data_IF_693127610450
#
_entry.id   IF_693127610450
#
_cell.length_a   1.000
_cell.length_b   1.000
_cell.length_c   1.000
_cell.angle_alpha   90.00
_cell.angle_beta   90.00
_cell.angle_gamma   90.00
#
_symmetry.space_group_name_H-M   'P 1'
#
loop_
_entity.id
_entity.type
_entity.pdbx_description
1 polymer ?
#
# COMPACT_ATOMS: atom_id res chain seq x y z
N UNK A 1 4.85 2.08 -13.26
CA UNK A 1 4.71 0.12 -13.97
C UNK A 1 5.49 -0.70 -12.30
N UNK A 2 5.47 -1.00 -11.67
CA UNK A 2 6.12 -1.51 -10.57
C UNK A 2 5.08 -3.05 -10.17
N UNK A 3 5.56 -3.89 -9.01
CA UNK A 3 4.74 -4.88 -8.10
C UNK A 3 4.18 -3.85 -6.83
N UNK A 4 2.85 -4.40 -6.62
CA UNK A 4 2.43 -3.83 -5.44
C UNK A 4 1.71 -4.99 -4.63
N UNK A 5 1.59 -4.53 -3.61
CA UNK A 5 0.94 -5.45 -2.49
C UNK A 5 -0.86 -4.52 -1.94
N UNK A 6 -1.38 -5.15 -2.86
CA UNK A 6 -2.77 -4.63 -2.55
C UNK A 6 -3.74 -5.04 -1.94
N UNK A 7 -4.51 -3.91 -1.16
CA UNK A 7 -5.22 -4.90 0.49
C UNK A 7 -6.87 -3.94 0.30
N UNK A 8 -7.58 -4.97 0.97
CA UNK A 8 -8.51 -4.40 1.13
C UNK A 8 -9.22 -4.65 2.54
N UNK A 9 -9.51 -3.42 3.12
CA UNK A 9 -9.94 -3.75 4.79
C UNK A 9 -11.03 -3.60 4.63
N UNK A 10 -12.16 -4.26 5.56
CA UNK A 10 -13.39 -4.10 6.16
C UNK A 10 -13.87 -4.76 7.24
N UNK A 11 -14.92 -3.96 8.45
CA UNK A 11 -15.42 -4.58 9.43
C UNK A 11 -17.00 -3.93 9.09
N UNK A 12 -17.33 -4.98 9.49
CA UNK A 12 -19.13 -4.62 9.23
C UNK A 12 -19.94 -3.45 9.66
N UNK A 13 -21.01 -3.41 9.11
CA UNK A 13 -21.69 -2.34 9.81
C UNK A 13 -22.08 -1.40 10.98
N UNK A 14 -21.85 -2.71 11.81
CA UNK A 14 -22.57 -2.79 12.83
C UNK A 14 -21.31 -2.44 13.77
N UNK A 15 -20.43 -2.61 13.65
CA UNK A 15 -19.44 -2.07 14.71
C UNK A 15 -19.49 -0.22 14.21
N UNK A 16 -19.18 -0.13 15.51
CA UNK A 16 -18.61 1.39 15.91
C UNK A 16 -18.10 2.53 16.10
N UNK A 17 -18.13 3.31 15.79
CA UNK A 17 -16.25 4.12 15.53
C UNK A 17 -15.72 3.75 16.47
N UNK A 18 -15.98 3.58 17.82
CA UNK A 18 -15.19 3.27 19.56
C UNK A 18 -14.12 1.74 18.72
N UNK A 19 -14.97 0.72 18.04
CA UNK A 19 -14.81 -0.93 18.02
C UNK A 19 -13.76 -0.74 16.87
N UNK A 20 -13.93 0.01 15.88
CA UNK A 20 -12.79 0.79 14.60
C UNK A 20 -11.34 1.15 15.65
N UNK A 21 -11.48 2.27 16.51
CA UNK A 21 -10.84 2.72 17.11
C UNK A 21 -9.62 1.47 17.85
N UNK A 22 -10.73 0.72 18.78
CA UNK A 22 -9.83 -0.05 19.34
C UNK A 22 -8.94 -1.11 18.10
N UNK A 23 -9.52 -1.69 17.34
CA UNK A 23 -8.96 -2.39 15.94
C UNK A 23 -7.76 -1.54 15.83
N UNK A 24 -7.90 -0.69 15.42
CA UNK A 24 -6.85 0.41 14.89
C UNK A 24 -6.02 0.50 16.10
N UNK A 25 -5.94 0.79 17.31
CA UNK A 25 -4.84 0.66 18.10
C UNK A 25 -4.06 -0.70 18.35
N UNK A 26 -4.69 -1.49 18.53
CA UNK A 26 -4.14 -2.72 18.38
C UNK A 26 -3.42 -3.24 17.63
N UNK A 27 -3.84 -2.84 15.78
CA UNK A 27 -3.03 -2.96 14.74
C UNK A 27 -1.80 -2.00 14.87
N UNK A 28 -1.92 -0.96 15.04
CA UNK A 28 -0.77 -0.14 15.23
C UNK A 28 0.27 -0.15 16.82
N UNK A 29 -0.54 -0.71 17.61
CA UNK A 29 0.64 -1.45 18.77
C UNK A 29 1.27 -2.59 18.33
N UNK A 30 0.58 -2.99 17.40
CA UNK A 30 1.38 -4.43 16.95
C UNK A 30 2.46 -4.01 15.95
N UNK A 31 2.20 -3.02 14.77
CA UNK A 31 2.94 -2.43 13.97
C UNK A 31 4.28 -1.76 14.52
N UNK A 32 4.15 -1.44 15.66
CA UNK A 32 5.61 -0.80 15.98
C UNK A 32 6.47 -2.21 17.08
N UNK A 33 5.97 -2.97 17.25
CA UNK A 33 6.68 -3.90 17.43
C UNK A 33 7.51 -5.05 16.19
N UNK A 34 7.02 -4.29 14.84
CA UNK A 34 7.56 -4.91 13.50
C UNK A 34 8.57 -4.15 13.35
N UNK A 35 9.56 -4.64 12.51
CA UNK A 35 11.10 -3.44 11.78
C UNK A 35 10.50 -2.42 11.47
N UNK A 36 9.42 -1.70 11.05
CA UNK A 36 8.98 -0.95 9.69
C UNK A 36 9.88 0.33 10.23
N UNK A 37 10.16 1.25 9.52
CA UNK A 37 11.20 2.55 9.29
C UNK A 37 9.77 3.42 9.93
N UNK A 38 8.56 3.64 9.91
CA UNK A 38 7.98 4.57 10.55
C UNK A 38 6.52 3.92 10.85
N UNK A 39 5.75 4.66 11.72
CA UNK A 39 4.63 3.93 11.83
C UNK A 39 4.19 5.27 12.72
N UNK A 40 2.93 5.98 12.37
CA UNK A 40 2.07 6.96 12.68
C UNK A 40 1.84 6.98 13.95
N UNK A 41 1.14 7.92 14.26
CA UNK A 41 -0.24 8.29 15.32
C UNK A 41 -1.09 7.96 14.38
N UNK A 42 -2.41 7.35 15.19
CA UNK A 42 -3.48 7.34 14.43
C UNK A 42 -4.09 8.77 14.51
N UNK A 43 -4.61 8.77 13.34
CA UNK A 43 -5.64 10.15 12.97
C UNK A 43 -6.88 9.66 13.00
N UNK A 44 -7.59 10.30 13.82
CA UNK A 44 -8.68 10.89 14.29
C UNK A 44 -9.62 12.21 13.67
N UNK A 45 -10.62 12.23 12.97
CA UNK A 45 -11.48 13.14 12.47
C UNK A 45 -11.68 13.81 14.04
N UNK A 46 -11.63 15.68 14.38
CA UNK A 46 -12.88 15.78 15.46
C UNK A 46 -13.87 16.08 14.68
N UNK A 47 -14.63 15.97 15.84
CA UNK A 47 -16.34 16.63 15.14
C UNK A 47 -16.42 17.93 14.57
N UNK A 48 -16.78 18.08 13.72
CA UNK A 48 -17.53 19.79 13.49
C UNK A 48 -16.08 20.75 12.91
N UNK A 49 -15.08 20.27 13.00
CA UNK A 49 -14.11 21.20 12.17
C UNK A 49 -13.29 20.41 10.91
N UNK A 50 -13.45 21.30 10.01
CA UNK A 50 -12.83 20.74 8.62
C UNK A 50 -11.58 21.45 8.91
N UNK A 51 -10.90 19.93 9.45
CA UNK A 51 -8.96 19.55 9.20
C UNK A 51 -8.36 20.37 7.87
N UNK A 52 -8.59 21.22 7.39
CA UNK A 52 -7.52 21.96 6.38
C UNK A 52 -6.17 21.47 6.58
N UNK A 53 -5.69 20.99 7.38
CA UNK A 53 -3.98 20.55 7.37
C UNK A 53 -3.62 19.68 7.41
N UNK A 54 -3.57 18.93 7.34
CA UNK A 54 -3.01 17.32 7.36
C UNK A 54 -4.17 16.15 6.26
N UNK A 55 -3.70 15.53 5.77
CA UNK A 55 -2.26 14.39 5.68
C UNK A 55 -2.56 13.34 4.67
N UNK A 56 -1.47 12.91 3.93
CA UNK A 56 -1.70 11.69 2.74
C UNK A 56 -3.24 11.19 2.95
N UNK A 57 -3.55 10.52 4.09
CA UNK A 57 -4.93 9.62 4.38
C UNK A 57 -6.23 10.27 3.87
N UNK A 58 -6.58 11.34 4.52
CA UNK A 58 -7.66 12.44 2.98
C UNK A 58 -8.06 12.19 2.34
N UNK A 59 -6.63 12.54 1.28
CA UNK A 59 -6.28 12.40 0.29
C UNK A 59 -6.82 11.31 -0.70
N UNK A 60 -5.55 10.37 0.13
CA UNK A 60 -6.34 8.59 -0.23
C UNK A 60 -7.82 8.31 -0.25
N UNK A 61 -8.48 8.88 0.94
CA UNK A 61 -9.61 8.76 1.32
C UNK A 61 -10.66 9.25 -0.19
N UNK A 62 -10.26 9.94 -0.25
CA UNK A 62 -10.97 10.96 -1.64
C UNK A 62 -10.44 10.39 -3.09
N UNK A 63 -9.70 9.86 -2.99
CA UNK A 63 -9.72 9.08 -4.30
C UNK A 63 -10.26 7.75 -4.23
N UNK A 64 -10.28 6.83 -2.94
CA UNK A 64 -10.91 5.29 -2.97
C UNK A 64 -12.16 5.47 -2.85
N UNK A 65 -13.29 7.15 -2.23
CA UNK A 65 -14.40 7.17 -1.94
C UNK A 65 -15.48 6.35 -2.35
N UNK A 66 -15.33 6.51 -3.97
CA UNK A 66 -16.39 5.86 -5.07
C UNK A 66 -15.93 4.53 -5.35
N UNK A 67 -16.21 3.26 -5.22
CA UNK A 67 -16.24 1.91 -5.60
C UNK A 67 -17.03 1.58 -6.32
N UNK A 68 -17.09 1.89 -8.02
CA UNK A 68 -18.12 1.03 -8.59
C UNK A 68 -18.12 -0.72 -8.14
N UNK A 69 -18.84 -1.00 -7.95
CA UNK A 69 -19.28 -2.32 -7.64
C UNK A 69 -19.89 -2.42 -8.95
N UNK A 70 -20.13 -3.66 -9.79
CA UNK A 70 -20.90 -4.09 -11.30
C UNK A 70 -21.89 -4.94 -9.62
N UNK A 71 -23.65 -4.55 -10.49
CA UNK A 71 -24.16 -4.71 -9.32
C UNK A 71 -24.97 -4.45 -8.25
N UNK A 72 -24.45 -3.83 -7.51
CA UNK A 72 -24.77 -3.07 -6.51
C UNK A 72 -25.10 -1.73 -6.81
N UNK A 73 -25.83 -0.66 -5.47
CA UNK A 73 -25.95 1.45 -5.88
C UNK A 73 -24.59 1.12 -5.52
N UNK A 74 -23.92 2.38 -6.12
CA UNK A 74 -22.44 2.33 -5.43
C UNK A 74 -22.87 2.87 -4.16
N UNK A 75 -21.54 2.25 -2.91
CA UNK A 75 -21.60 2.64 -1.57
C UNK A 75 -20.75 4.31 -1.47
N UNK A 76 -21.21 5.46 -0.99
CA UNK A 76 -20.35 6.74 -1.20
C UNK A 76 -19.81 6.35 0.22
N UNK A 77 -17.86 6.35 0.14
CA UNK A 77 -17.32 6.75 1.47
C UNK A 77 -17.84 8.23 2.37
N UNK A 78 -17.69 8.42 3.22
CA UNK A 78 -17.80 9.43 4.47
C UNK A 78 -16.33 9.17 4.89
N UNK A 79 -15.57 10.54 3.61
CA UNK A 79 -14.51 10.92 3.70
C UNK A 79 -13.95 11.75 5.28
N UNK A 80 -14.52 12.34 5.73
CA UNK A 80 -14.67 13.30 6.96
C UNK A 80 -14.57 12.67 8.25
N UNK A 81 -15.17 10.95 8.05
CA UNK A 81 -15.06 10.13 9.15
C UNK A 81 -14.16 9.20 9.08
N UNK A 82 -13.16 9.20 7.55
CA UNK A 82 -11.63 8.49 7.81
C UNK A 82 -10.66 8.36 9.45
N UNK A 83 -10.20 7.17 9.73
CA UNK A 83 -9.23 7.09 10.75
C UNK A 83 -8.72 5.98 10.46
N UNK A 84 -7.22 5.96 10.78
CA UNK A 84 -6.43 5.23 10.67
C UNK A 84 -4.87 6.00 11.02
N UNK A 85 -3.72 4.97 10.43
CA UNK A 85 -2.28 5.11 10.59
C UNK A 85 -1.86 4.77 9.57
N UNK A 86 -0.81 5.01 8.58
CA UNK A 86 0.21 4.79 8.03
C UNK A 86 1.62 4.08 8.25
N UNK A 87 1.95 3.14 7.73
CA UNK A 87 3.52 2.32 7.84
C UNK A 87 4.18 2.65 6.86
N UNK A 88 6.06 2.93 6.86
CA UNK A 88 6.92 3.06 6.19
C UNK A 88 7.27 1.60 6.39
N UNK A 89 7.02 1.04 5.20
CA UNK A 89 7.87 -0.44 5.28
C UNK A 89 9.32 -0.78 6.20
N UNK A 90 10.06 -0.14 5.08
CA UNK A 90 11.67 0.19 4.83
C UNK A 90 11.54 1.52 3.73
N UNK A 91 13.35 1.36 3.92
CA UNK A 91 13.75 2.56 2.29
C UNK A 91 13.32 1.36 0.78
N UNK A 92 13.23 2.36 -0.10
CA UNK A 92 12.69 1.54 -1.19
C UNK A 92 11.13 1.40 -0.97
N UNK A 93 10.70 1.46 0.01
CA UNK A 93 9.07 1.60 0.24
C UNK A 93 8.04 2.17 -0.17
N UNK A 94 6.86 2.59 -0.54
CA UNK A 94 6.21 3.78 -0.19
C UNK A 94 5.42 3.73 1.01
N UNK A 95 4.81 4.60 1.20
CA UNK A 95 3.48 4.16 2.48
C UNK A 95 2.41 3.79 2.20
N UNK A 96 2.32 2.59 3.58
CA UNK A 96 1.19 1.88 3.43
C UNK A 96 -0.01 2.23 4.13
N UNK A 97 -1.43 2.43 4.08
CA UNK A 97 -1.96 3.41 5.12
C UNK A 97 -3.00 1.42 5.70
N UNK A 98 -3.37 1.78 6.98
CA UNK A 98 -4.49 1.00 7.78
C UNK A 98 -5.08 2.00 8.25
N UNK A 99 -6.38 1.99 7.94
CA UNK A 99 -7.53 3.08 8.07
C UNK A 99 -8.82 2.52 7.66
N UNK A 100 -10.04 3.20 8.09
CA UNK A 100 -11.49 3.07 7.51
C UNK A 100 -12.14 4.17 7.95
N UNK A 101 -13.07 4.33 7.00
CA UNK A 101 -14.09 4.99 6.34
C UNK A 101 -15.88 4.48 6.10
N UNK A 102 -16.66 4.85 6.54
CA UNK A 102 -17.89 4.64 7.05
C UNK A 102 -18.34 4.45 5.46
N UNK A 103 -19.04 3.71 4.63
CA UNK A 103 -19.52 3.98 3.29
C UNK A 103 -21.23 3.02 3.30
N UNK A 104 -22.01 4.50 2.91
CA UNK A 104 -23.61 4.33 2.84
C UNK A 104 -23.74 4.01 1.83
N UNK A 105 -25.03 3.50 0.88
CA UNK A 105 -25.98 3.50 -0.26
C UNK A 105 -26.12 5.35 -0.25
N UNK A 106 -27.47 5.08 -1.23
CA UNK A 106 -27.15 6.23 -1.93
C UNK A 106 -29.04 6.76 -1.38
N UNK A 107 -29.31 5.70 -0.31
CA UNK A 107 -30.56 6.66 0.75
C UNK A 107 -29.80 6.71 2.16
N UNK A 108 -28.43 6.92 2.15
CA UNK A 108 -28.00 6.97 3.45
C UNK A 108 -28.33 5.84 4.46
N UNK A 109 -28.28 4.63 3.85
CA UNK A 109 -28.43 3.21 4.40
C UNK A 109 -27.13 2.88 4.79
N UNK A 110 -26.41 2.71 5.76
CA UNK A 110 -24.76 2.31 5.72
C UNK A 110 -24.74 1.04 5.49
N UNK A 111 -23.42 0.81 4.78
CA UNK A 111 -23.57 -0.77 4.37
C UNK A 111 -21.83 -1.65 4.78
N UNK A 112 -21.07 -1.00 5.26
CA UNK A 112 -19.77 -1.17 5.95
C UNK A 112 -19.05 -0.07 6.27
N UNK A 113 -18.02 -0.58 7.27
CA UNK A 113 -16.21 0.56 7.39
C UNK A 113 -15.43 -0.39 6.41
N UNK A 114 -14.39 0.70 5.04
CA UNK A 114 -13.71 -0.13 4.09
C UNK A 114 -12.81 1.01 4.31
N UNK A 115 -11.94 0.63 3.69
CA UNK A 115 -10.50 1.09 3.60
C UNK A 115 -9.75 0.22 1.96
N UNK A 116 -9.35 0.65 1.46
CA UNK A 116 -8.35 0.21 0.40
C UNK A 116 -7.22 1.10 0.14
N UNK A 117 -5.71 0.12 -0.30
CA UNK A 117 -4.50 0.74 -0.28
C UNK A 117 -3.38 -0.36 -1.13
N UNK A 118 -2.47 0.15 -1.43
CA UNK A 118 -1.52 -0.18 -2.84
C UNK A 118 -0.15 0.34 -2.06
N UNK A 119 1.05 -0.58 -1.93
CA UNK A 119 2.40 -0.26 -1.40
C UNK A 119 3.01 -1.11 -2.00
N UNK A 120 4.06 0.01 -2.99
CA UNK A 120 4.91 -0.94 -3.68
C UNK A 120 6.00 -1.32 -2.84
N UNK A 121 6.47 -1.92 -2.49
CA UNK A 121 7.89 -2.90 -2.06
C UNK A 121 9.04 -2.85 -2.76
N UNK A 122 8.86 -2.72 -4.25
CA UNK A 122 9.97 -3.58 -5.51
C UNK A 122 11.63 -2.99 -5.47
N UNK A 123 11.19 -1.65 -4.55
CA UNK A 123 12.54 -1.13 -4.95
C UNK A 123 13.58 -0.86 -3.28
N UNK A 124 12.66 -1.74 -2.57
CA UNK A 124 13.53 -2.46 -0.91
C UNK A 124 14.93 -3.09 -1.41
N UNK A 125 14.63 -4.03 -3.12
CA UNK A 125 15.18 -4.70 -3.21
C UNK A 125 16.95 -4.30 -3.69
N UNK A 126 16.75 -2.70 -4.05
CA UNK A 126 18.20 -2.26 -4.17
C UNK A 126 19.13 -2.32 -3.28
N UNK A 127 18.34 -2.28 -1.84
CA UNK A 127 19.44 -2.55 -0.59
C UNK A 127 20.07 -3.87 -0.55
N UNK A 128 18.93 -4.54 -0.66
CA UNK A 128 19.41 -6.44 -0.67
C UNK A 128 17.84 -6.94 -0.78
N UNK A 129 18.04 -8.73 -0.99
CA UNK A 129 16.82 -8.77 -0.91
C UNK A 129 16.34 -9.45 0.46
N UNK A 130 17.25 -9.69 1.55
CA UNK A 130 16.52 -9.49 3.04
C UNK A 130 16.05 -8.61 3.02
N UNK A 131 16.53 -7.22 2.75
CA UNK A 131 15.94 -6.00 3.27
C UNK A 131 14.10 -6.02 2.64
N UNK A 132 13.99 -6.63 1.15
CA UNK A 132 12.76 -6.15 0.53
C UNK A 132 12.20 -7.71 1.10
N UNK A 133 12.71 -8.90 1.57
CA UNK A 133 11.67 -9.60 2.48
C UNK A 133 11.49 -8.95 3.53
N UNK A 134 12.34 -8.79 4.52
CA UNK A 134 11.38 -8.13 5.52
C UNK A 134 10.43 -7.07 5.13
N UNK A 135 10.62 -6.33 4.27
CA UNK A 135 9.70 -5.36 4.51
C UNK A 135 8.20 -5.70 3.90
N UNK A 136 8.45 -6.61 2.86
CA UNK A 136 7.30 -6.83 2.29
C UNK A 136 6.59 -7.86 2.99
N UNK A 137 7.27 -9.13 4.07
CA UNK A 137 6.77 -9.87 4.14
C UNK A 137 6.45 -9.45 6.09
N UNK A 138 7.16 -7.85 6.69
CA UNK A 138 6.44 -7.30 7.80
C UNK A 138 5.07 -6.50 7.39
N UNK A 139 4.71 -5.97 6.04
CA UNK A 139 3.27 -5.69 5.79
C UNK A 139 2.41 -7.01 5.85
N UNK A 140 2.69 -8.45 5.14
CA UNK A 140 2.00 -9.57 5.07
C UNK A 140 1.72 -9.64 6.56
N UNK A 141 2.61 -9.60 7.74
CA UNK A 141 2.42 -9.90 8.99
C UNK A 141 1.45 -9.19 9.69
N UNK A 142 1.32 -7.90 9.37
CA UNK A 142 0.30 -7.02 9.59
C UNK A 142 -1.18 -7.16 9.07
N UNK A 143 -1.02 -7.55 7.83
CA UNK A 143 -2.53 -8.55 7.43
C UNK A 143 -3.05 -8.88 8.01
N UNK A 144 -1.93 -10.13 8.29
CA UNK A 144 -2.51 -11.32 8.88
C UNK A 144 -2.49 -11.38 10.62
N UNK A 145 -2.54 -10.19 11.01
CA UNK A 145 -2.85 -9.61 12.63
C UNK A 145 -4.08 -8.98 12.36
N UNK A 146 -4.71 -8.53 11.20
CA UNK A 146 -5.63 -7.66 11.08
C UNK A 146 -6.91 -8.86 11.12
N UNK A 147 -6.64 -9.61 10.28
CA UNK A 147 -7.48 -10.98 10.03
C UNK A 147 -7.39 -11.67 11.55
N UNK A 148 -6.73 -11.66 12.15
CA UNK A 148 -6.97 -12.09 13.54
C UNK A 148 -8.00 -11.91 14.73
N UNK A 149 -7.76 -10.01 14.33
CA UNK A 149 -8.28 -8.77 14.78
C UNK A 149 -9.83 -8.58 14.44
N UNK A 150 -10.21 -9.97 13.45
CA UNK A 150 -11.91 -9.70 13.28
C UNK A 150 -12.25 -8.84 11.99
N UNK A 151 -11.09 -8.37 11.11
CA UNK A 151 -10.92 -7.68 9.89
C UNK A 151 -10.77 -8.51 8.97
N UNK A 152 -12.33 -8.26 8.02
CA UNK A 152 -11.96 -8.94 6.50
C UNK A 152 -10.77 -8.37 5.62
N UNK A 153 -10.15 -9.16 5.15
CA UNK A 153 -9.07 -8.54 4.09
C UNK A 153 -8.84 -9.56 2.72
N UNK A 154 -9.36 -8.31 2.01
CA UNK A 154 -8.79 -9.15 0.66
C UNK A 154 -7.45 -8.42 0.16
N UNK A 155 -6.42 -9.37 -0.09
CA UNK A 155 -5.08 -9.11 -0.86
C UNK A 155 -5.10 -9.41 -2.17
N UNK A 156 -4.28 -8.53 -3.07
CA UNK A 156 -3.58 -9.35 -4.47
C UNK A 156 -2.50 -8.75 -4.80
N UNK A 157 -1.51 -9.93 -4.28
CA UNK A 157 -0.03 -9.43 -4.52
C UNK A 157 0.03 -9.94 -5.88
N UNK A 158 0.95 -8.73 -6.30
CA UNK A 158 1.35 -9.40 -7.76
C UNK A 158 2.65 -9.78 -7.70
N UNK A 159 3.66 -10.00 -6.68
CA UNK A 159 4.73 -10.80 -6.00
C UNK A 159 4.11 -12.69 -5.91
N UNK A 160 2.82 -12.78 -5.98
CA UNK A 160 2.08 -13.88 -5.47
C UNK A 160 3.14 -14.22 -4.35
N UNK A 161 3.42 -13.66 -2.91
CA UNK A 161 4.27 -13.55 -1.73
C UNK A 161 3.00 -14.17 -1.13
N UNK A 162 1.83 -13.66 -0.83
CA UNK A 162 0.57 -13.67 0.01
C UNK A 162 0.34 -15.04 -0.38
N UNK A 163 0.07 -15.36 -1.56
CA UNK A 163 -0.71 -16.96 -1.53
C UNK A 163 0.45 -18.13 -0.95
N UNK A 164 1.50 -18.07 -1.71
CA UNK A 164 2.64 -18.60 -1.33
C UNK A 164 3.58 -18.53 -0.12
N UNK A 165 3.37 -17.80 0.30
CA UNK A 165 4.83 -17.57 1.73
C UNK A 165 6.23 -18.05 1.28
N UNK A 166 6.22 -17.75 -0.15
CA UNK A 166 7.60 -17.59 -0.76
C UNK A 166 8.57 -16.74 -0.88
N UNK A 167 9.35 -16.79 -0.39
CA UNK A 167 10.65 -15.71 -0.40
C UNK A 167 11.10 -15.52 -1.60
N UNK A 168 11.41 -16.51 -2.17
CA UNK A 168 12.47 -17.08 -3.83
C UNK A 168 11.56 -16.24 -4.78
N UNK A 169 10.23 -16.79 -4.62
CA UNK A 169 9.38 -16.38 -5.46
C UNK A 169 9.11 -14.53 -5.49
N UNK A 170 9.16 -14.26 -4.41
CA UNK A 170 9.24 -12.72 -4.32
C UNK A 170 10.33 -11.93 -4.83
N UNK A 171 11.61 -12.46 -4.13
CA UNK A 171 12.50 -12.16 -4.89
C UNK A 171 12.54 -12.18 -6.54
N UNK A 172 12.35 -13.22 -6.95
CA UNK A 172 12.44 -13.66 -8.38
C UNK A 172 11.72 -12.53 -9.18
N UNK A 173 10.28 -12.61 -8.73
CA UNK A 173 9.30 -11.70 -9.58
C UNK A 173 9.25 -9.85 -9.06
N UNK A 174 10.04 -9.82 -8.46
CA UNK A 174 11.11 -8.08 -8.33
C UNK A 174 11.99 -7.68 -9.15
N UNK A 175 12.79 -9.12 -9.28
CA UNK A 175 14.01 -8.46 -9.74
C UNK A 175 13.41 -8.75 -11.36
N UNK A 176 12.98 -9.58 -11.70
CA UNK A 176 11.70 -10.12 -13.21
C UNK A 176 11.57 -8.48 -13.50
N UNK A 177 10.83 -7.75 -12.72
CA UNK A 177 10.04 -6.42 -12.72
C UNK A 177 11.00 -5.38 -12.86
N UNK A 178 12.05 -5.73 -12.02
CA UNK A 178 13.32 -4.55 -11.94
C UNK A 178 14.03 -4.55 -13.54
N UNK A 179 14.10 -5.73 -14.01
CA UNK A 179 14.99 -6.00 -14.98
C UNK A 179 14.07 -4.96 -16.48
N UNK A 180 12.30 -5.30 -16.35
CA UNK A 180 11.74 -5.14 -17.29
C UNK A 180 11.64 -3.25 -17.31
N UNK A 181 11.40 -3.26 -16.43
CA UNK A 181 11.84 -1.59 -16.09
C UNK A 181 12.91 -1.18 -16.62
N UNK A 182 13.77 -1.38 -16.02
CA UNK A 182 15.06 -1.08 -16.44
C UNK A 182 15.29 -1.19 -18.51
N UNK A 183 15.22 -1.89 -19.32
CA UNK A 183 15.35 -2.20 -20.21
C UNK A 183 14.18 -1.44 -20.33
N UNK A 184 13.03 -0.87 -20.31
CA UNK A 184 11.97 0.15 -20.94
C UNK A 184 13.05 1.66 -20.32
N UNK A 185 13.32 1.94 -19.37
CA UNK A 185 14.08 3.17 -19.23
C UNK A 185 15.02 3.10 -20.10
N UNK A 186 16.03 2.28 -20.23
CA UNK A 186 17.10 2.25 -21.02
C UNK A 186 16.65 2.56 -22.14
N UNK A 187 16.03 1.50 -23.28
CA UNK A 187 15.54 2.01 -24.66
C UNK A 187 14.78 3.43 -24.75
N UNK A 188 14.60 4.21 -23.45
CA UNK A 188 13.84 5.65 -23.79
C UNK A 188 14.76 6.20 -23.70
N UNK A 189 15.73 6.40 -23.11
CA UNK A 189 17.31 7.37 -22.90
C UNK A 189 17.80 6.95 -24.15
N UNK A 190 18.01 5.98 -24.90
CA UNK A 190 18.64 5.66 -26.10
C UNK A 190 18.05 6.69 -27.31
N UNK A 191 16.85 6.67 -27.21
CA UNK A 191 15.85 7.54 -27.99
C UNK A 191 15.72 8.73 -27.88
N UNK A 192 16.20 9.35 -26.40
CA UNK A 192 16.06 10.64 -26.40
C UNK A 192 17.21 11.51 -26.64
N UNK A 193 18.09 10.95 -27.36
CA UNK A 193 18.96 11.11 -27.87
C UNK A 193 19.30 13.33 -28.19
N UNK A 194 18.41 13.95 -27.67
CA UNK A 194 18.72 15.16 -28.11
C UNK A 194 17.28 15.69 -27.42
N UNK A 195 17.52 16.97 -26.18
CA UNK A 195 16.86 17.87 -25.87
C UNK A 195 16.13 17.84 -24.43
N UNK A 196 17.17 18.14 -22.98
CA UNK A 196 16.11 18.41 -22.13
C UNK A 196 15.07 17.34 -21.51
N UNK A 197 14.75 16.49 -21.58
CA UNK A 197 14.09 15.53 -20.73
C UNK A 197 14.30 14.70 -20.07
N UNK A 198 15.50 14.42 -18.77
CA UNK A 198 15.23 13.11 -18.15
C UNK A 198 14.53 12.67 -17.12
N UNK A 199 14.18 11.51 -17.67
CA UNK A 199 13.38 10.75 -16.99
C UNK A 199 13.77 10.30 -15.80
N UNK A 200 13.21 10.73 -14.65
CA UNK A 200 14.09 10.26 -13.35
C UNK A 200 13.12 9.16 -13.30
N UNK A 201 13.23 8.06 -13.09
CA UNK A 201 13.17 6.99 -12.48
C UNK A 201 13.72 6.55 -11.01
N UNK A 202 13.12 6.26 -10.12
CA UNK A 202 13.62 5.75 -9.36
C UNK A 202 15.01 4.07 -9.21
N UNK A 203 15.03 3.39 -10.33
CA UNK A 203 15.60 2.08 -11.41
C UNK A 203 16.95 3.10 -11.63
N UNK A 204 17.06 4.07 -12.19
CA UNK A 204 18.66 4.89 -12.40
C UNK A 204 19.66 4.91 -11.51
N UNK A 205 18.93 4.85 -9.56
CA UNK A 205 19.72 4.40 -9.06
C UNK A 205 20.09 3.30 -8.60
N UNK A 206 20.05 2.14 -9.41
CA UNK A 206 20.22 0.66 -8.65
C UNK A 206 21.60 0.62 -9.36
N UNK A 207 22.21 -0.04 -8.68
CA UNK A 207 23.73 -0.12 -7.93
C UNK A 207 24.02 -0.95 -9.61
N UNK A 208 23.00 -1.81 -9.82
CA UNK A 208 23.29 -3.08 -10.86
C UNK A 208 22.37 -2.04 -12.50
N UNK A 209 21.96 -1.21 -12.32
CA UNK A 209 21.64 -0.64 -13.73
C UNK A 209 21.59 -0.84 -14.84
N UNK A 210 22.73 -1.05 -15.51
CA UNK A 210 23.53 -1.25 -16.38
C UNK A 210 23.56 -2.31 -16.90
N UNK A 211 23.49 -3.53 -15.77
CA UNK A 211 23.56 -5.20 -15.66
C UNK A 211 21.93 -5.44 -16.11
N UNK A 212 21.21 -4.89 -15.15
CA UNK A 212 20.07 -5.05 -15.78
C UNK A 212 19.27 -4.51 -16.85
N UNK A 213 20.09 -3.60 -17.50
CA UNK A 213 19.42 -3.36 -19.00
C UNK A 213 20.13 -4.16 -19.87
N UNK A 214 21.01 -5.02 -19.93
CA UNK A 214 21.80 -5.45 -20.58
C UNK A 214 21.17 -7.09 -20.20
N UNK A 215 20.46 -7.39 -19.04
CA UNK A 215 20.33 -8.98 -19.49
C UNK A 215 21.21 -9.85 -18.51
N UNK A 216 22.13 -9.34 -18.08
CA UNK A 216 23.00 -10.10 -17.23
C UNK A 216 22.65 -10.44 -15.70
N UNK A 217 22.53 -11.59 -15.59
CA UNK A 217 22.23 -12.11 -13.79
C UNK A 217 24.03 -12.92 -13.32
N UNK A 218 24.90 -12.29 -13.48
CA UNK A 218 25.76 -12.63 -12.40
C UNK A 218 26.40 -11.23 -11.35
#
# INVERSE_FOLDING_TARGET
MGLHLNYELRLPHAATAEEVGTVLVRLRDFALTLSFKSVTEIYRPEPGLFDSRHGGLRFLASVIAKVFVDDTPPLIADIDLVRGFSVIPGNGCESAAFAFMPRADQSGKHGDWFWYSSCKTQYASVISDAHLVACHSGLVTLLDRAIDLGVSVVVRDETRYWETRDEQCLISEVHNMNRIVAELAGNLSDHDGGVNGRVHAPIFGHPRFEHLEMGQDE
#
